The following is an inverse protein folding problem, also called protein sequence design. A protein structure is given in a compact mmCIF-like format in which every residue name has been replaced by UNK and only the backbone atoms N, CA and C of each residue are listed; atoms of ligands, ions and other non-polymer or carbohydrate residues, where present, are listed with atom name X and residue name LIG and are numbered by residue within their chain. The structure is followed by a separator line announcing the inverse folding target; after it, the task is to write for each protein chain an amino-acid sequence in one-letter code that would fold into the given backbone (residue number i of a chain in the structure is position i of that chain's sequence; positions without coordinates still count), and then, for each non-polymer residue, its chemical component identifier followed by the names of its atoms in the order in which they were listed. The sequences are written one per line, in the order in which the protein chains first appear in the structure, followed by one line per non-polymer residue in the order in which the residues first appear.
data_IF_521193988679
#
_entry.id   IF_521193988679
#
_cell.length_a   1.000
_cell.length_b   1.000
_cell.length_c   1.000
_cell.angle_alpha   90.00
_cell.angle_beta   90.00
_cell.angle_gamma   90.00
#
_symmetry.space_group_name_H-M   'P 1'
#
loop_
_entity.id
_entity.type
_entity.pdbx_description
1 polymer ?
#
# COMPACT_ATOMS: atom_id res chain seq x y z
N UNK A 1 74.22 13.17 19.59
CA UNK A 1 72.67 13.44 20.81
C UNK A 1 72.92 12.65 21.68
N UNK A 2 72.33 12.87 22.85
CA UNK A 2 72.31 11.92 24.24
C UNK A 2 70.96 10.85 23.55
N UNK A 3 71.65 9.60 23.67
CA UNK A 3 70.53 8.28 23.65
C UNK A 3 69.06 8.63 24.02
N UNK A 4 68.99 9.20 25.40
CA UNK A 4 67.62 9.47 25.94
C UNK A 4 67.04 10.96 25.08
N UNK A 5 67.14 11.50 24.73
CA UNK A 5 66.77 12.53 23.59
C UNK A 5 66.36 11.94 22.21
N UNK A 6 66.60 10.87 21.67
CA UNK A 6 66.44 10.25 20.81
C UNK A 6 65.02 8.99 20.79
N UNK A 7 65.07 8.66 22.22
CA UNK A 7 64.16 7.60 22.88
C UNK A 7 63.14 8.31 22.83
N UNK A 8 63.29 10.26 23.48
CA UNK A 8 61.52 10.57 23.66
C UNK A 8 61.11 10.94 22.65
N UNK A 9 62.30 11.87 21.85
CA UNK A 9 61.44 12.00 20.59
C UNK A 9 60.91 10.78 19.43
N UNK A 10 61.01 9.56 19.36
CA UNK A 10 60.90 7.78 19.20
C UNK A 10 59.31 7.85 20.29
N UNK A 11 59.28 8.18 20.65
CA UNK A 11 58.46 7.70 21.67
C UNK A 11 57.42 8.58 21.18
N UNK A 12 57.35 10.42 21.31
CA UNK A 12 56.79 11.21 21.12
C UNK A 12 56.00 11.19 19.25
N UNK A 13 57.34 10.77 18.76
CA UNK A 13 56.44 10.92 17.14
C UNK A 13 55.37 9.55 16.90
N UNK A 14 55.55 8.48 17.83
CA UNK A 14 55.06 7.31 17.77
C UNK A 14 53.23 7.39 17.89
N UNK A 15 53.62 8.24 19.24
CA UNK A 15 52.44 8.43 19.76
C UNK A 15 51.33 9.44 19.12
N UNK A 16 52.24 10.52 18.28
CA UNK A 16 51.35 11.57 17.69
C UNK A 16 50.65 10.58 16.31
N UNK A 17 52.04 9.59 16.12
CA UNK A 17 51.68 8.90 14.80
C UNK A 17 50.45 8.36 15.13
N UNK A 18 50.20 7.91 15.94
CA UNK A 18 48.87 6.59 16.70
C UNK A 18 47.89 7.07 16.57
N UNK A 19 47.78 8.74 17.25
CA UNK A 19 46.50 9.50 17.18
C UNK A 19 45.76 10.34 16.47
N UNK A 20 46.45 10.45 15.30
CA UNK A 20 46.41 11.05 14.07
C UNK A 20 46.06 9.96 13.34
N UNK A 21 46.52 8.74 13.62
CA UNK A 21 45.90 6.97 12.70
C UNK A 21 44.63 6.91 13.33
N UNK A 22 44.50 7.07 14.62
CA UNK A 22 42.70 6.73 14.92
C UNK A 22 41.91 7.70 14.39
N UNK A 23 42.50 9.59 14.89
CA UNK A 23 41.60 10.30 14.33
C UNK A 23 41.39 10.05 13.19
N UNK A 24 42.37 10.08 12.27
CA UNK A 24 41.70 9.85 10.47
C UNK A 24 41.00 8.39 10.70
N UNK A 25 41.03 7.19 11.00
CA UNK A 25 40.15 5.92 11.16
C UNK A 25 38.71 6.68 11.86
N UNK A 26 38.52 7.10 12.71
CA UNK A 26 37.73 7.23 13.60
C UNK A 26 36.58 8.07 12.52
N UNK A 27 37.46 9.19 11.74
CA UNK A 27 36.87 10.25 10.87
C UNK A 27 36.03 9.51 9.87
N UNK A 28 36.93 8.63 8.68
CA UNK A 28 36.37 7.38 7.85
C UNK A 28 35.09 7.16 8.19
N UNK A 29 35.80 6.50 9.59
CA UNK A 29 34.04 5.45 9.99
C UNK A 29 32.94 6.24 10.48
N UNK A 30 33.26 7.16 10.85
CA UNK A 30 31.84 7.85 11.05
C UNK A 30 31.13 8.65 9.61
N UNK A 31 32.05 8.93 8.51
CA UNK A 31 31.22 9.42 6.99
C UNK A 31 30.59 7.87 6.66
N UNK A 32 31.56 6.97 6.93
CA UNK A 32 31.26 5.77 6.44
C UNK A 32 29.28 5.22 6.69
N UNK A 33 29.92 5.14 8.38
CA UNK A 33 28.36 5.10 9.01
C UNK A 33 27.16 6.00 8.72
N UNK A 34 27.30 6.98 8.39
CA UNK A 34 26.17 8.17 8.45
C UNK A 34 25.84 7.82 6.47
N UNK A 35 26.70 7.73 6.03
CA UNK A 35 26.06 7.08 4.22
C UNK A 35 25.28 5.69 4.89
N UNK A 36 25.91 5.06 5.16
CA UNK A 36 25.04 3.59 5.34
C UNK A 36 23.62 3.98 6.51
N UNK A 37 23.74 4.46 7.45
CA UNK A 37 22.39 4.88 7.87
C UNK A 37 21.48 5.70 7.05
N UNK A 38 21.55 6.64 6.10
CA UNK A 38 20.93 6.87 5.05
C UNK A 38 20.62 6.07 4.36
N UNK A 39 21.46 4.89 3.40
CA UNK A 39 20.90 3.95 2.94
C UNK A 39 19.94 3.12 3.51
N UNK A 40 20.13 2.68 5.34
CA UNK A 40 19.36 1.69 5.55
C UNK A 40 17.89 2.65 5.99
N UNK A 41 17.93 4.02 6.13
CA UNK A 41 16.51 4.71 6.37
C UNK A 41 15.94 4.95 4.62
N UNK A 42 16.53 4.77 3.67
CA UNK A 42 15.73 5.30 2.33
C UNK A 42 15.19 3.75 2.39
N UNK A 43 15.98 2.97 2.49
CA UNK A 43 15.53 1.00 2.31
C UNK A 43 13.85 0.99 2.83
N UNK A 44 14.78 1.11 4.41
CA UNK A 44 13.07 0.81 4.91
C UNK A 44 12.29 1.70 4.94
N UNK A 45 12.52 2.73 4.76
CA UNK A 45 11.39 3.77 3.99
C UNK A 45 10.26 3.17 2.66
N UNK A 46 11.45 2.74 1.65
CA UNK A 46 10.69 1.70 0.94
C UNK A 46 10.50 0.75 0.94
N UNK A 47 10.67 0.03 2.04
CA UNK A 47 9.66 -1.46 1.81
C UNK A 47 8.61 -1.10 3.40
N UNK A 48 8.33 -0.03 4.26
CA UNK A 48 7.17 0.13 4.29
C UNK A 48 6.46 0.43 3.46
N UNK A 49 6.59 1.41 2.43
CA UNK A 49 5.56 1.94 1.68
C UNK A 49 5.14 0.94 0.60
N UNK A 50 6.06 0.25 -0.15
CA UNK A 50 5.72 -0.97 -0.60
C UNK A 50 5.02 -2.03 0.16
N UNK A 51 5.34 -2.49 1.47
CA UNK A 51 4.28 -3.32 2.27
C UNK A 51 2.62 -2.71 2.60
N UNK A 52 2.84 -1.17 2.81
CA UNK A 52 1.79 -0.60 2.54
C UNK A 52 0.99 -0.87 1.22
N UNK A 53 1.24 -0.33 0.22
CA UNK A 53 0.64 -0.48 -1.31
C UNK A 53 0.22 -2.03 -1.36
N UNK A 54 0.63 -3.03 -1.09
CA UNK A 54 0.64 -4.30 -0.82
C UNK A 54 -0.95 -4.58 0.12
N UNK A 55 -0.29 -4.04 1.13
CA UNK A 55 -2.08 -4.12 2.23
C UNK A 55 -3.14 -3.61 1.61
N UNK A 56 -3.18 -2.32 0.67
CA UNK A 56 -4.09 -1.60 0.23
C UNK A 56 -4.98 -2.80 -0.49
N UNK A 57 -3.94 -2.97 -1.85
CA UNK A 57 -4.21 -3.73 -2.96
C UNK A 57 -5.07 -5.35 -2.49
N UNK A 58 -4.64 -5.64 -1.56
CA UNK A 58 -4.81 -6.96 -1.06
C UNK A 58 -6.35 -6.65 -0.27
N UNK A 59 -6.83 -5.54 0.39
CA UNK A 59 -7.81 -5.57 1.09
C UNK A 59 -9.09 -4.86 0.16
N UNK A 60 -8.14 -3.93 -0.99
CA UNK A 60 -9.16 -3.85 -2.09
C UNK A 60 -9.65 -4.95 -2.91
N UNK A 61 -9.10 -5.71 -3.27
CA UNK A 61 -9.38 -6.63 -3.88
C UNK A 61 -10.52 -7.70 -2.88
N UNK A 62 -9.79 -7.88 -1.92
CA UNK A 62 -11.49 -8.62 -0.77
C UNK A 62 -12.55 -7.54 -1.28
N UNK A 63 -12.65 -6.63 -0.85
CA UNK A 63 -13.49 -5.37 -0.97
C UNK A 63 -14.48 -5.39 -1.82
N UNK A 64 -13.77 -5.37 -3.17
CA UNK A 64 -13.96 -5.28 -4.49
C UNK A 64 -14.98 -7.22 -4.97
N UNK A 65 -14.31 -8.09 -4.59
CA UNK A 65 -14.49 -9.48 -4.98
C UNK A 65 -16.09 -9.57 -3.86
N UNK A 66 -16.32 -9.02 -2.69
CA UNK A 66 -17.66 -9.27 -1.70
C UNK A 66 -18.38 -8.08 -2.24
N UNK A 67 -18.36 -6.89 -2.60
CA UNK A 67 -19.11 -6.27 -3.63
C UNK A 67 -19.24 -6.96 -5.01
N UNK A 68 -18.77 -7.68 -6.03
CA UNK A 68 -19.01 -7.89 -6.40
C UNK A 68 -20.00 -9.33 -6.37
N UNK A 69 -20.05 -9.93 -5.53
CA UNK A 69 -20.62 -11.55 -5.20
C UNK A 69 -21.79 -10.53 -4.85
N UNK A 70 -22.09 -9.56 -3.83
CA UNK A 70 -23.34 -8.86 -3.72
C UNK A 70 -24.17 -8.37 -4.50
N UNK A 71 -23.74 -7.71 -5.70
CA UNK A 71 -24.48 -7.03 -6.78
C UNK A 71 -24.94 -8.36 -7.49
N UNK A 72 -24.30 -9.43 -7.92
CA UNK A 72 -24.31 -10.73 -8.77
C UNK A 72 -25.97 -11.42 -8.30
N UNK A 73 -25.91 -11.45 -6.76
CA UNK A 73 -26.36 -12.11 -5.99
C UNK A 73 -28.21 -11.41 -6.17
N UNK A 74 -27.63 -9.51 -6.16
CA UNK A 74 -29.02 -8.71 -6.65
C UNK A 74 -29.25 -9.29 -8.08
N UNK A 75 -28.39 -9.04 -8.87
CA UNK A 75 -28.55 -10.03 -10.46
C UNK A 75 -29.38 -11.26 -10.80
N UNK A 76 -29.06 -12.01 -10.27
CA UNK A 76 -29.27 -13.31 -10.09
C UNK A 76 -31.10 -13.13 -9.70
N UNK A 77 -31.32 -12.60 -8.11
CA UNK A 77 -32.85 -12.13 -7.75
C UNK A 77 -33.65 -11.49 -8.90
N UNK A 78 -33.33 -10.26 -9.42
CA UNK A 78 -33.96 -9.37 -10.66
C UNK A 78 -34.06 -10.32 -11.73
N UNK A 79 -33.07 -11.20 -12.26
CA UNK A 79 -33.46 -12.03 -13.40
C UNK A 79 -34.32 -13.60 -12.95
N UNK A 80 -35.06 -13.04 -11.92
CA UNK A 80 -35.84 -14.54 -11.57
C UNK A 80 -34.94 -16.01 -11.45
N UNK A 81 -34.05 -16.16 -11.19
CA UNK A 81 -33.08 -17.13 -11.29
C UNK A 81 -32.80 -17.79 -9.59
N UNK A 82 -33.10 -16.77 -8.60
CA UNK A 82 -33.31 -17.11 -7.31
C UNK A 82 -34.34 -16.68 -6.98
N UNK A 83 -35.13 -17.40 -5.89
CA UNK A 83 -36.14 -17.02 -5.15
C UNK A 83 -35.96 -15.87 -3.87
N UNK A 84 -36.63 -15.20 -3.46
CA UNK A 84 -36.88 -14.18 -2.49
C UNK A 84 -35.90 -14.39 -0.80
N UNK A 85 -36.03 -16.08 -0.40
CA UNK A 85 -35.38 -16.62 0.07
C UNK A 85 -34.54 -17.26 0.44
N UNK A 86 -34.04 -17.60 -0.82
CA UNK A 86 -32.81 -17.78 -1.16
C UNK A 86 -31.40 -16.64 -0.96
N UNK A 87 -31.92 -15.31 -1.54
CA UNK A 87 -31.75 -15.02 -1.54
C UNK A 87 -30.95 -14.25 -0.36
N UNK A 88 -32.37 -14.08 0.48
CA UNK A 88 -31.69 -13.48 1.65
C UNK A 88 -30.87 -14.33 3.05
N UNK A 89 -30.75 -16.05 2.58
CA UNK A 89 -29.82 -16.48 2.55
C UNK A 89 -28.34 -16.22 2.57
N UNK A 90 -28.28 -15.79 1.51
CA UNK A 90 -27.03 -15.47 0.39
C UNK A 90 -26.34 -14.09 1.44
N UNK A 91 -27.25 -13.59 1.71
CA UNK A 91 -27.22 -12.35 2.45
C UNK A 91 -26.80 -12.00 3.70
N UNK A 92 -27.59 -13.27 4.28
CA UNK A 92 -27.45 -13.37 5.70
C UNK A 92 -26.14 -13.84 6.09
N UNK A 93 -25.07 -13.51 5.23
CA UNK A 93 -23.52 -14.15 5.53
C UNK A 93 -22.84 -13.03 5.35
N UNK A 94 -23.07 -11.87 5.70
CA UNK A 94 -22.03 -10.61 5.35
C UNK A 94 -20.43 -11.52 5.85
N UNK A 95 -19.52 -11.61 4.50
CA UNK A 95 -18.03 -11.76 4.84
C UNK A 95 -17.69 -10.55 5.59
N UNK A 96 -17.06 -10.70 6.79
CA UNK A 96 -16.82 -9.28 7.90
C UNK A 96 -16.07 -8.50 7.06
N UNK A 97 -16.48 -7.43 6.39
CA UNK A 97 -15.72 -6.68 5.27
C UNK A 97 -15.63 -5.32 6.19
N UNK A 98 -16.50 -5.28 7.15
CA UNK A 98 -16.22 -3.87 8.13
C UNK A 98 -14.46 -3.08 8.17
N UNK A 99 -14.40 -4.26 8.64
CA UNK A 99 -12.39 -4.24 9.72
C UNK A 99 -11.51 -3.98 8.22
N UNK A 100 -11.84 -4.57 7.24
CA UNK A 100 -11.05 -4.55 6.05
C UNK A 100 -11.40 -3.33 5.72
N UNK A 101 -12.45 -3.02 5.11
CA UNK A 101 -12.75 -2.00 4.50
C UNK A 101 -12.31 -0.31 5.21
N UNK A 102 -12.52 -0.16 6.80
CA UNK A 102 -12.13 0.77 7.23
C UNK A 102 -9.91 1.07 7.58
N UNK A 103 -9.54 -0.58 7.45
CA UNK A 103 -8.35 -0.47 7.41
C UNK A 103 -7.80 -0.16 6.13
N UNK A 104 -8.84 -0.25 5.30
CA UNK A 104 -8.19 0.61 3.78
C UNK A 104 -8.00 1.84 3.59
N UNK A 105 -8.89 2.19 4.04
CA UNK A 105 -8.65 3.74 4.08
C UNK A 105 -8.25 4.73 5.01
N UNK A 106 -7.68 3.56 6.13
CA UNK A 106 -7.01 4.36 6.60
C UNK A 106 -5.32 4.44 6.22
N UNK A 107 -5.26 3.62 5.72
CA UNK A 107 -3.82 3.27 4.64
C UNK A 107 -3.81 4.19 3.49
N UNK A 108 -5.34 4.61 3.12
CA UNK A 108 -5.40 5.23 1.90
C UNK A 108 -5.08 6.77 2.36
N UNK A 109 -5.36 7.16 3.25
CA UNK A 109 -5.62 8.82 3.76
C UNK A 109 -4.19 9.11 4.68
N UNK A 110 -3.45 7.67 5.31
CA UNK A 110 -2.43 8.32 5.94
C UNK A 110 -1.38 8.17 5.37
N UNK A 111 -0.94 6.85 3.96
CA UNK A 111 0.41 6.73 3.39
C UNK A 111 -0.02 7.27 2.15
N UNK A 112 -1.39 7.22 1.41
CA UNK A 112 -1.11 7.65 -0.08
C UNK A 112 -2.20 8.00 -0.37
N UNK A 113 -2.27 9.55 0.29
CA UNK A 113 -2.90 11.06 -0.69
C UNK A 113 -3.46 10.88 -2.01
N UNK A 114 -2.32 11.05 -2.71
CA UNK A 114 -2.35 10.59 -3.89
C UNK A 114 -3.20 9.87 -4.91
N UNK A 115 -3.97 8.48 -4.32
CA UNK A 115 -4.45 7.59 -4.68
C UNK A 115 -6.14 8.50 -4.27
N UNK A 116 -6.49 9.38 -3.50
CA UNK A 116 -7.37 9.95 -3.23
C UNK A 116 -8.81 10.18 -4.14
N UNK A 117 -7.94 10.50 -5.13
CA UNK A 117 -8.93 11.22 -6.51
C UNK A 117 -9.71 9.81 -7.51
N UNK A 118 -8.48 9.17 -7.56
CA UNK A 118 -8.84 7.51 -7.87
C UNK A 118 -9.83 6.98 -7.31
N UNK A 119 -10.01 6.75 -5.89
CA UNK A 119 -10.54 6.10 -5.15
C UNK A 119 -11.84 6.48 -5.18
N UNK A 120 -11.94 8.32 -5.94
CA UNK A 120 -13.00 8.58 -5.39
C UNK A 120 -14.20 8.40 -6.54
N UNK A 121 -13.33 8.27 -7.57
CA UNK A 121 -14.21 7.53 -9.16
C UNK A 121 -13.95 5.79 -8.64
N UNK A 122 -13.75 5.06 -7.62
CA UNK A 122 -14.20 4.09 -7.82
C UNK A 122 -15.80 4.20 -6.78
N UNK A 123 -15.52 4.83 -5.65
CA UNK A 123 -16.64 5.48 -4.60
C UNK A 123 -18.16 5.40 -5.33
N UNK A 124 -17.95 6.80 -6.91
CA UNK A 124 -19.30 6.68 -7.63
C UNK A 124 -19.69 5.77 -8.52
N UNK A 125 -18.64 5.09 -9.01
CA UNK A 125 -18.83 3.85 -10.01
C UNK A 125 -20.05 2.96 -8.70
N UNK A 126 -19.40 2.63 -7.77
CA UNK A 126 -19.91 1.80 -6.62
C UNK A 126 -21.27 2.48 -6.37
N UNK A 127 -21.81 3.70 -6.08
CA UNK A 127 -22.78 4.10 -5.91
C UNK A 127 -23.92 4.36 -6.89
N UNK A 128 -23.50 4.14 -8.19
CA UNK A 128 -24.53 3.84 -9.37
C UNK A 128 -24.80 2.53 -9.38
N UNK A 129 -23.91 1.15 -9.21
CA UNK A 129 -24.05 0.02 -8.70
C UNK A 129 -24.99 -0.32 -7.56
N UNK A 130 -25.03 0.53 -6.49
CA UNK A 130 -26.06 0.29 -5.72
C UNK A 130 -27.75 0.54 -5.72
N UNK A 131 -27.59 1.60 -6.62
CA UNK A 131 -28.99 2.00 -7.18
C UNK A 131 -30.28 0.94 -7.66
N UNK A 132 -29.46 -0.17 -7.92
CA UNK A 132 -29.92 -1.34 -8.30
C UNK A 132 -30.12 -2.51 -7.19
N UNK A 133 -29.35 -1.95 -6.00
CA UNK A 133 -29.44 -3.21 -5.40
C UNK A 133 -30.29 -3.06 -4.38
N UNK A 134 -31.84 -3.63 -4.59
CA UNK A 134 -33.07 -3.42 -3.59
C UNK A 134 -34.31 -4.66 -3.79
N UNK A 135 -35.01 -4.91 -3.09
CA UNK A 135 -35.76 -5.80 -3.73
C UNK A 135 -36.93 -5.35 -4.09
N UNK A 136 -37.43 -3.74 -3.79
CA UNK A 136 -38.73 -3.95 -4.62
C UNK A 136 -38.61 -2.92 -6.03
N UNK A 137 -39.33 -2.90 -6.55
CA UNK A 137 -39.69 -2.46 -7.97
C UNK A 137 -39.47 -3.48 -9.14
N UNK A 138 -39.79 -2.99 -10.44
CA UNK A 138 -38.88 -3.21 -11.40
C UNK A 138 -37.81 -2.63 -11.98
N UNK A 139 -36.74 -3.46 -12.04
CA UNK A 139 -34.85 -2.90 -12.34
C UNK A 139 -35.22 -3.07 -13.61
N UNK A 140 -34.02 -1.64 -14.29
CA UNK A 140 -33.79 -2.12 -15.67
C UNK A 140 -32.46 -3.03 -15.57
N UNK A 141 -32.63 -3.97 -16.37
CA UNK A 141 -31.40 -5.36 -16.02
C UNK A 141 -30.31 -4.24 -16.89
N UNK A 142 -30.68 -4.42 -18.12
CA UNK A 142 -29.40 -3.66 -19.07
C UNK A 142 -28.40 -2.79 -17.98
N UNK A 143 -29.13 -1.37 -17.65
CA UNK A 143 -28.42 -0.35 -16.93
C UNK A 143 -27.51 -1.12 -15.80
N UNK A 144 -28.24 -2.07 -14.78
CA UNK A 144 -28.06 -2.41 -13.51
C UNK A 144 -26.42 -3.62 -14.40
N UNK A 145 -26.39 -4.28 -15.46
CA UNK A 145 -24.96 -4.50 -16.19
C UNK A 145 -24.34 -3.92 -16.14
N UNK A 146 -24.80 -2.83 -17.35
CA UNK A 146 -23.88 -1.68 -16.85
C UNK A 146 -22.55 -0.85 -16.50
N UNK A 147 -23.61 -0.89 -15.28
CA UNK A 147 -23.30 -0.47 -13.84
C UNK A 147 -22.05 -1.15 -13.60
N UNK A 148 -22.34 -2.47 -13.16
CA UNK A 148 -21.47 -3.47 -12.77
C UNK A 148 -20.29 -3.02 -13.72
N UNK A 149 -20.15 -3.73 -15.14
CA UNK A 149 -19.43 -3.30 -16.34
C UNK A 149 -18.17 -2.26 -15.86
N UNK A 150 -19.00 -0.98 -15.70
CA UNK A 150 -18.37 0.25 -15.39
C UNK A 150 -17.87 0.40 -13.65
N UNK A 151 -18.29 -0.10 -12.86
CA UNK A 151 -17.26 -0.22 -11.67
C UNK A 151 -16.18 -1.21 -11.66
N UNK A 152 -16.49 -2.13 -12.61
CA UNK A 152 -14.79 -3.37 -12.59
C UNK A 152 -14.08 -2.77 -13.44
N UNK A 153 -14.40 -1.83 -14.66
CA UNK A 153 -13.80 -1.15 -14.93
C UNK A 153 -12.68 -0.18 -14.59
N UNK A 154 -13.54 0.42 -13.44
CA UNK A 154 -12.75 1.43 -12.41
C UNK A 154 -12.14 1.23 -11.78
N UNK A 155 -12.42 -0.39 -10.98
CA UNK A 155 -11.55 -0.64 -9.82
C UNK A 155 -10.32 -1.48 -10.25
N UNK A 156 -10.71 -1.95 -11.78
CA UNK A 156 -8.98 -2.63 -12.32
C UNK A 156 -8.45 -1.28 -12.58
N UNK A 157 -9.18 -0.37 -12.97
CA UNK A 157 -8.00 1.25 -13.08
C UNK A 157 -7.32 1.77 -11.58
N UNK A 158 -8.00 1.58 -10.81
CA UNK A 158 -7.37 1.69 -9.80
C UNK A 158 -6.16 0.62 -9.12
N UNK A 159 -6.68 -0.67 -9.46
CA UNK A 159 -5.61 -1.36 -8.95
C UNK A 159 -4.34 -1.27 -9.70
N UNK A 160 -4.27 -1.19 -10.96
CA UNK A 160 -3.22 -0.49 -11.97
C UNK A 160 -2.38 0.55 -11.41
N UNK A 161 -3.29 1.61 -10.66
CA UNK A 161 -2.54 3.02 -10.13
C UNK A 161 -2.12 2.31 -8.83
N UNK A 162 -2.60 1.60 -8.22
CA UNK A 162 -1.40 1.13 -7.30
C UNK A 162 -0.17 0.51 -7.41
N UNK A 163 -0.37 -0.72 -8.49
CA UNK A 163 0.99 -1.22 -8.82
C UNK A 163 1.49 -0.69 -9.73
N UNK A 164 1.30 0.79 -10.10
CA UNK A 164 2.62 1.70 -11.33
C UNK A 164 3.48 2.36 -9.64
N UNK A 165 1.95 2.80 -8.52
CA UNK A 165 3.34 3.48 -7.71
C UNK A 165 4.22 2.46 -6.88
N UNK A 166 3.57 0.65 -6.61
CA UNK A 166 4.94 0.13 -6.82
C UNK A 166 6.17 0.38 -7.10
N UNK A 167 5.83 0.27 -8.33
CA UNK A 167 6.78 0.26 -9.98
C UNK A 167 7.80 1.37 -9.72
N UNK A 168 7.53 1.98 -9.58
CA UNK A 168 8.01 3.65 -9.54
C UNK A 168 9.26 4.17 -8.55
N UNK A 169 9.42 2.87 -7.42
CA UNK A 169 9.64 2.74 -6.48
C UNK A 169 10.86 2.02 -6.41
N UNK A 170 10.91 1.13 -7.46
CA UNK A 170 12.13 0.02 -7.37
C UNK A 170 13.51 0.93 -8.71
N UNK A 171 13.21 1.51 -9.13
CA UNK A 171 13.86 2.35 -9.86
C UNK A 171 15.15 3.12 -9.22
N UNK A 172 14.94 3.57 -7.70
CA UNK A 172 15.92 4.30 -6.72
C UNK A 172 16.66 3.46 -6.51
N UNK A 173 16.93 2.26 -6.77
CA UNK A 173 18.11 1.23 -6.27
C UNK A 173 19.29 1.23 -7.01
#
# INVERSE_FOLDING_TARGET
MPKDLITILTALITSFSTLMAVFITNYFNMKSLEKNLRSQFQLKSYEIKLNKLEDIYELFEKWEINFSIAYLNYLHFHNKEISESDFYELMKNPTSVSGAFQKMMALLNIHFPELEEEYKQVNLARSEVVKYMKTEGNINIQNFVQAQENFEEVAKKFKKQISLLAQKHEVII
#
